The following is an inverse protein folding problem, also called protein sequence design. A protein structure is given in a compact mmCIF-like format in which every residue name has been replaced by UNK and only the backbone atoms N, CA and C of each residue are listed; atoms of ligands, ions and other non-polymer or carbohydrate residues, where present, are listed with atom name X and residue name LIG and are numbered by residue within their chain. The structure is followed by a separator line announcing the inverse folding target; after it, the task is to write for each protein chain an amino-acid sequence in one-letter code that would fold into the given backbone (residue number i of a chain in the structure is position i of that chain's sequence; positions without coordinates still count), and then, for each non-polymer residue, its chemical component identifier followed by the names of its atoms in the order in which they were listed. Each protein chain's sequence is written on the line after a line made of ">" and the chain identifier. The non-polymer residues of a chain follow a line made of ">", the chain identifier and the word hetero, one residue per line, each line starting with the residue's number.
data_IF_814344086566
#
_entry.id   IF_814344086566
#
_cell.length_a   1.000
_cell.length_b   1.000
_cell.length_c   1.000
_cell.angle_alpha   90.00
_cell.angle_beta   90.00
_cell.angle_gamma   90.00
#
_symmetry.space_group_name_H-M   'P 1'
#
loop_
_entity.id
_entity.type
_entity.pdbx_description
1 polymer ?
#
# COMPACT_ATOMS: atom_id res chain seq x y z
N UNK A 1 35.32 9.73 6.18
CA UNK A 1 33.78 9.21 5.49
C UNK A 1 33.24 9.58 4.27
N UNK A 2 33.45 9.01 3.10
CA UNK A 2 33.36 9.00 1.72
C UNK A 2 31.47 9.25 1.53
N UNK A 3 30.97 9.88 1.18
CA UNK A 3 29.66 10.55 0.83
C UNK A 3 29.30 9.87 -0.51
N UNK A 4 28.46 8.97 -0.08
CA UNK A 4 27.68 7.75 -1.22
C UNK A 4 27.32 8.78 -2.78
N UNK A 5 27.66 8.81 -3.75
CA UNK A 5 27.16 9.54 -5.32
C UNK A 5 25.75 8.92 -5.19
N UNK A 6 25.04 9.80 -5.00
CA UNK A 6 23.59 9.60 -5.51
C UNK A 6 23.86 9.61 -7.07
N UNK A 7 23.03 8.48 -7.84
CA UNK A 7 23.19 8.17 -9.21
C UNK A 7 21.39 8.70 -9.54
N UNK A 8 21.51 9.51 -10.24
CA UNK A 8 20.15 9.90 -10.96
C UNK A 8 20.07 8.98 -12.49
N UNK A 9 19.19 8.59 -12.31
CA UNK A 9 19.04 8.51 -14.42
C UNK A 9 17.57 9.05 -14.70
N UNK A 10 17.22 9.20 -15.60
CA UNK A 10 16.11 9.61 -16.91
C UNK A 10 15.40 8.75 -17.30
N UNK A 11 13.95 8.43 -17.19
CA UNK A 11 13.28 7.60 -17.25
C UNK A 11 12.16 7.61 -18.16
N UNK A 12 11.84 7.65 -19.54
CA UNK A 12 10.90 7.74 -20.29
C UNK A 12 9.53 7.37 -19.74
N UNK A 13 8.33 8.86 -19.75
CA UNK A 13 7.40 7.87 -19.17
C UNK A 13 6.19 7.51 -19.99
N UNK A 14 6.64 7.50 -21.73
CA UNK A 14 5.56 6.88 -22.67
C UNK A 14 6.07 4.87 -22.58
N UNK A 15 7.18 4.96 -22.29
CA UNK A 15 8.16 3.58 -22.47
C UNK A 15 8.73 3.21 -21.90
N UNK A 16 9.04 3.67 -20.66
CA UNK A 16 9.77 3.56 -19.98
C UNK A 16 11.49 2.96 -20.09
N UNK A 17 11.65 3.49 -21.20
CA UNK A 17 13.34 3.65 -21.22
C UNK A 17 14.11 4.08 -20.58
N UNK A 18 15.48 4.04 -20.02
CA UNK A 18 16.16 4.72 -18.99
C UNK A 18 17.30 5.09 -20.25
N UNK A 19 17.87 6.26 -19.77
CA UNK A 19 18.92 7.22 -19.88
C UNK A 19 19.58 7.70 -18.79
N UNK A 20 21.14 7.67 -19.13
CA UNK A 20 22.03 8.25 -18.43
C UNK A 20 22.21 9.72 -18.32
N UNK A 21 21.16 10.20 -19.08
CA UNK A 21 21.42 11.84 -19.20
C UNK A 21 20.02 12.25 -19.76
N UNK A 22 19.61 13.74 -19.73
CA UNK A 22 18.40 14.06 -19.94
C UNK A 22 18.61 14.63 -21.68
N UNK A 23 17.62 14.09 -22.26
CA UNK A 23 17.72 14.49 -23.69
C UNK A 23 16.38 15.10 -23.68
N UNK A 24 15.94 16.00 -24.94
CA UNK A 24 14.51 16.50 -25.50
C UNK A 24 13.59 15.52 -26.80
N UNK A 25 14.57 14.52 -26.38
CA UNK A 25 13.67 12.76 -27.54
C UNK A 25 14.31 11.59 -26.38
N UNK A 26 13.21 10.73 -26.67
CA UNK A 26 13.91 9.51 -26.10
C UNK A 26 13.89 8.85 -26.99
N UNK A 27 15.23 7.69 -27.30
CA UNK A 27 15.66 7.03 -28.54
C UNK A 27 14.80 5.74 -28.78
N UNK A 28 14.35 5.37 -27.35
CA UNK A 28 13.43 3.82 -28.05
C UNK A 28 12.11 4.10 -28.44
N UNK A 29 11.39 5.14 -28.33
CA UNK A 29 9.98 5.27 -28.39
C UNK A 29 9.83 7.01 -29.40
N UNK A 30 10.91 7.79 -29.43
CA UNK A 30 10.87 8.97 -30.32
C UNK A 30 10.06 10.10 -30.18
N UNK A 31 9.70 10.16 -28.52
CA UNK A 31 8.88 10.96 -28.01
C UNK A 31 9.24 12.24 -27.26
N UNK A 32 9.24 13.25 -27.90
CA UNK A 32 9.49 14.91 -26.57
C UNK A 32 9.34 14.69 -25.57
N UNK A 33 10.16 15.39 -25.15
CA UNK A 33 10.04 15.96 -23.67
C UNK A 33 9.42 14.77 -22.34
N UNK A 34 9.51 13.60 -22.94
CA UNK A 34 9.18 12.03 -22.43
C UNK A 34 10.02 12.09 -20.64
N UNK A 35 11.33 12.78 -20.57
CA UNK A 35 11.94 12.08 -19.92
C UNK A 35 11.78 12.71 -18.66
N UNK A 36 11.49 12.33 -17.72
CA UNK A 36 11.46 12.57 -16.09
C UNK A 36 12.79 12.00 -15.11
N UNK A 37 13.32 12.88 -14.24
CA UNK A 37 14.93 12.39 -13.43
C UNK A 37 14.37 11.63 -12.59
N UNK A 38 14.32 10.27 -12.29
CA UNK A 38 14.63 9.39 -11.52
C UNK A 38 15.54 9.64 -10.63
N UNK A 39 15.73 10.00 -8.94
CA UNK A 39 16.61 9.39 -8.22
C UNK A 39 16.92 8.47 -7.46
N UNK A 40 17.84 7.91 -7.81
CA UNK A 40 18.39 6.25 -7.36
C UNK A 40 19.04 6.85 -6.15
N UNK A 41 18.62 6.48 -5.29
CA UNK A 41 19.41 6.73 -3.85
C UNK A 41 19.46 5.33 -3.69
N UNK A 42 20.93 4.81 -3.66
CA UNK A 42 21.93 3.42 -3.27
C UNK A 42 21.27 2.97 -1.65
N UNK A 43 20.25 2.17 -1.47
CA UNK A 43 19.66 2.27 -0.08
C UNK A 43 21.20 0.88 0.39
N UNK A 44 22.04 1.86 0.77
CA UNK A 44 23.10 1.07 1.68
C UNK A 44 22.99 -0.31 1.50
N UNK A 45 23.56 -0.81 1.05
CA UNK A 45 23.37 -2.82 1.30
C UNK A 45 23.51 -3.65 1.91
N UNK A 46 22.74 -4.12 2.93
CA UNK A 46 22.52 -5.42 3.61
C UNK A 46 22.57 -6.20 2.07
N UNK A 47 23.29 -7.04 1.99
CA UNK A 47 22.62 -8.27 1.45
C UNK A 47 22.34 -9.35 2.71
N UNK A 48 21.34 -8.75 2.69
CA UNK A 48 20.26 -9.48 3.65
C UNK A 48 19.20 -9.93 2.22
N UNK A 49 18.90 -11.00 2.02
CA UNK A 49 17.85 -11.69 0.85
C UNK A 49 16.40 -10.86 1.33
N UNK A 50 15.88 -10.22 0.98
CA UNK A 50 14.78 -9.87 1.19
C UNK A 50 13.95 -11.14 0.08
N UNK A 51 13.61 -11.84 1.14
CA UNK A 51 13.10 -13.16 0.82
C UNK A 51 11.29 -11.94 1.17
N UNK A 52 10.75 -11.49 -0.14
CA UNK A 52 9.84 -10.96 -0.22
C UNK A 52 9.32 -12.23 -0.34
N UNK A 53 8.29 -12.30 1.58
CA UNK A 53 7.00 -12.85 1.94
C UNK A 53 6.04 -12.45 1.32
N UNK A 54 6.24 -12.63 -0.02
CA UNK A 54 5.11 -12.57 -0.97
C UNK A 54 5.57 -13.32 -2.51
N UNK A 55 4.40 -14.12 -3.36
CA UNK A 55 4.18 -14.66 -4.71
C UNK A 55 5.77 -14.61 -5.43
N UNK A 56 6.02 -13.44 -5.48
CA UNK A 56 7.16 -13.20 -6.22
C UNK A 56 8.68 -13.28 -5.47
N UNK A 57 8.95 -14.59 -5.21
CA UNK A 57 10.55 -14.79 -5.22
C UNK A 57 10.89 -15.94 -5.09
N UNK A 58 9.71 -17.13 -5.34
CA UNK A 58 10.05 -18.29 -5.25
C UNK A 58 9.76 -18.87 -6.60
N UNK A 59 10.71 -19.61 -6.97
CA UNK A 59 10.58 -20.75 -8.41
C UNK A 59 9.00 -21.38 -8.29
N UNK A 60 8.07 -20.72 -9.30
CA UNK A 60 6.70 -21.37 -9.14
C UNK A 60 6.90 -22.95 -9.66
N UNK A 61 6.72 -24.05 -8.80
CA UNK A 61 6.36 -25.33 -9.14
C UNK A 61 5.08 -25.50 -9.31
N UNK A 62 4.90 -26.10 -10.85
CA UNK A 62 3.72 -26.56 -11.17
C UNK A 62 3.30 -27.73 -10.45
N UNK A 63 1.91 -27.68 -9.39
CA UNK A 63 1.62 -29.00 -8.80
C UNK A 63 0.46 -29.19 -9.47
N UNK A 64 -0.23 -30.42 -8.88
CA UNK A 64 -1.58 -30.96 -9.73
C UNK A 64 -2.31 -29.74 -7.82
N UNK A 65 -3.44 -29.32 -8.10
CA UNK A 65 -4.29 -29.25 -7.32
C UNK A 65 -4.38 -29.94 -6.03
N UNK A 66 -5.15 -31.75 -6.22
CA UNK A 66 -4.86 -32.48 -5.37
C UNK A 66 -3.71 -32.43 -4.45
N UNK A 67 -2.69 -32.20 -4.87
CA UNK A 67 -1.09 -32.32 -3.77
C UNK A 67 -1.12 -31.03 -3.05
N UNK A 68 -1.87 -30.15 -2.91
CA UNK A 68 -1.73 -29.10 -2.69
C UNK A 68 -2.44 -29.29 -0.97
N UNK A 69 -1.91 -28.91 -0.17
CA UNK A 69 -2.40 -28.94 1.57
C UNK A 69 -2.90 -27.76 1.70
N UNK A 70 -4.37 -27.29 1.58
CA UNK A 70 -5.63 -26.64 2.14
C UNK A 70 -5.17 -26.10 3.48
N UNK A 71 -3.94 -25.04 3.65
CA UNK A 71 -4.34 -24.68 5.64
C UNK A 71 -5.22 -23.92 5.58
N UNK A 72 -6.18 -24.61 6.84
CA UNK A 72 -7.14 -23.27 7.10
C UNK A 72 -6.12 -22.25 8.14
N UNK A 73 -6.69 -20.68 6.54
CA UNK A 73 -6.02 -19.77 7.78
C UNK A 73 -7.35 -19.18 8.59
N UNK A 74 -6.48 -19.06 9.63
CA UNK A 74 -7.52 -17.49 10.37
C UNK A 74 -7.50 -16.59 9.92
N UNK A 75 -9.11 -16.00 9.89
CA UNK A 75 -9.68 -15.26 9.59
C UNK A 75 -9.58 -13.76 10.56
N UNK A 76 -9.20 -12.46 10.20
CA UNK A 76 -9.22 -11.41 11.16
C UNK A 76 -11.00 -10.94 10.63
N UNK A 77 -11.49 -10.92 11.40
CA UNK A 77 -13.13 -10.63 11.04
C UNK A 77 -13.43 -8.46 11.37
N UNK A 78 -14.05 -8.13 10.32
CA UNK A 78 -13.85 -6.58 10.38
C UNK A 78 -14.82 -6.03 11.06
N UNK A 79 -15.65 -6.94 12.37
CA UNK A 79 -16.67 -6.39 12.82
C UNK A 79 -17.69 -6.18 12.18
N UNK A 80 -17.94 -6.15 10.74
CA UNK A 80 -19.26 -6.41 10.28
C UNK A 80 -19.42 -7.62 9.66
N UNK A 81 -20.96 -7.92 10.10
CA UNK A 81 -21.06 -9.02 9.10
C UNK A 81 -21.14 -9.49 7.49
N UNK A 82 -21.77 -8.01 7.07
CA UNK A 82 -21.59 -8.25 5.49
C UNK A 82 -20.54 -7.96 5.11
N UNK A 83 -19.29 -7.53 5.46
CA UNK A 83 -18.02 -7.20 4.70
C UNK A 83 -17.44 -8.73 5.42
N UNK A 84 -17.66 -9.35 6.37
CA UNK A 84 -17.03 -10.53 6.62
C UNK A 84 -17.79 -11.63 6.01
N UNK A 85 -19.01 -11.43 5.61
CA UNK A 85 -19.66 -12.13 4.19
C UNK A 85 -19.04 -12.34 3.17
N UNK A 86 -18.56 -11.00 2.54
CA UNK A 86 -18.35 -10.68 1.52
C UNK A 86 -17.11 -11.28 1.17
N UNK A 87 -15.73 -10.69 2.26
CA UNK A 87 -14.88 -11.23 2.10
C UNK A 87 -15.00 -13.28 2.83
N UNK A 88 -15.61 -13.34 3.01
CA UNK A 88 -15.40 -15.27 3.07
C UNK A 88 -15.52 -15.95 4.82
N UNK A 89 -15.59 -14.69 5.70
CA UNK A 89 -15.72 -14.82 6.57
C UNK A 89 -14.61 -13.71 7.38
N UNK A 90 -13.57 -12.71 6.42
CA UNK A 90 -12.59 -11.56 7.00
C UNK A 90 -11.82 -11.73 6.51
N UNK A 91 -11.07 -10.74 6.47
CA UNK A 91 -9.31 -10.58 6.01
C UNK A 91 -8.33 -11.71 6.41
N UNK A 92 -8.11 -12.27 5.14
CA UNK A 92 -6.76 -12.99 5.32
C UNK A 92 -5.75 -12.63 5.10
N UNK A 93 -5.10 -13.08 6.35
CA UNK A 93 -3.63 -12.47 6.65
C UNK A 93 -2.99 -12.28 5.46
N UNK A 94 -1.93 -11.13 4.60
CA UNK A 94 -0.99 -11.35 3.65
C UNK A 94 -1.93 -11.06 2.18
N UNK A 95 -3.85 -10.75 2.52
CA UNK A 95 -3.87 -10.42 1.43
C UNK A 95 -4.59 -9.24 0.93
N UNK A 96 -4.64 -8.52 0.05
CA UNK A 96 -4.87 -7.29 -0.56
C UNK A 96 -6.48 -7.20 -0.95
N UNK A 97 -7.24 -6.01 -0.40
CA UNK A 97 -8.44 -6.27 -0.49
C UNK A 97 -8.96 -4.68 -1.20
N UNK A 98 -9.54 -4.32 -2.50
CA UNK A 98 -9.71 -3.62 -2.92
C UNK A 98 -11.12 -3.35 -2.74
N UNK A 99 -11.87 -1.73 -2.55
CA UNK A 99 -13.00 -1.63 -2.20
C UNK A 99 -13.02 -0.51 -3.09
N UNK A 100 -13.81 -0.59 -4.07
CA UNK A 100 -13.87 0.07 -4.99
C UNK A 100 -15.56 0.78 -5.01
N UNK A 101 -16.17 1.72 -5.91
CA UNK A 101 -17.46 2.53 -5.63
C UNK A 101 -17.40 3.65 -6.06
N UNK A 102 -18.48 4.17 -6.39
CA UNK A 102 -18.79 5.67 -7.10
C UNK A 102 -18.19 6.94 -5.43
N UNK A 103 -17.69 8.28 -6.03
CA UNK A 103 -17.55 9.11 -5.24
C UNK A 103 -18.94 9.14 -4.59
N UNK A 104 -18.70 10.11 -2.96
CA UNK A 104 -19.52 9.18 -1.74
C UNK A 104 -20.30 8.23 -1.70
N UNK A 105 -20.21 7.09 -2.50
CA UNK A 105 -20.78 5.81 -1.74
C UNK A 105 -20.31 5.51 -0.46
N UNK A 106 -19.64 6.45 0.75
CA UNK A 106 -19.27 5.56 1.98
C UNK A 106 -18.14 4.68 1.73
N UNK A 107 -17.21 4.83 0.74
CA UNK A 107 -15.92 3.65 1.13
C UNK A 107 -15.33 4.43 2.39
N UNK A 108 -14.77 5.29 2.41
CA UNK A 108 -13.86 6.12 2.98
C UNK A 108 -14.53 5.87 4.90
N UNK A 109 -15.99 5.90 4.89
CA UNK A 109 -16.70 5.87 6.05
C UNK A 109 -16.83 4.63 6.53
N UNK A 110 -16.77 3.71 5.58
CA UNK A 110 -17.08 2.14 6.08
C UNK A 110 -15.80 2.06 6.59
N UNK A 111 -14.26 2.43 5.63
CA UNK A 111 -12.63 1.87 6.32
C UNK A 111 -12.95 2.40 7.35
N UNK A 112 -13.04 3.85 8.00
CA UNK A 112 -12.75 4.65 9.40
C UNK A 112 -13.86 3.41 10.08
N UNK A 113 -14.91 3.13 9.80
CA UNK A 113 -15.46 2.22 10.99
C UNK A 113 -14.94 0.71 11.46
N UNK A 114 -14.75 0.26 10.30
CA UNK A 114 -13.94 -0.86 10.25
C UNK A 114 -12.43 -0.94 10.97
N UNK A 115 -11.94 0.04 10.28
CA UNK A 115 -10.81 -0.36 11.38
C UNK A 115 -10.80 0.49 12.76
N UNK A 116 -11.50 1.28 12.94
CA UNK A 116 -11.73 1.65 14.25
C UNK A 116 -12.07 0.36 15.64
N UNK A 117 -13.05 -0.53 14.86
CA UNK A 117 -13.28 -1.74 15.26
C UNK A 117 -12.21 -2.84 15.42
N UNK A 118 -11.23 -3.10 13.98
CA UNK A 118 -10.53 -3.63 14.27
C UNK A 118 -9.45 -3.31 15.04
N UNK A 119 -8.60 -1.75 15.50
CA UNK A 119 -7.97 -1.37 16.15
C UNK A 119 -8.38 -1.75 18.12
N UNK A 120 -9.31 -2.51 18.01
CA UNK A 120 -9.48 -3.11 19.58
C UNK A 120 -8.68 -4.18 19.83
N UNK A 121 -8.20 -4.93 18.89
CA UNK A 121 -7.93 -5.86 19.29
C UNK A 121 -5.94 -6.22 18.15
N UNK A 122 -6.17 -5.62 17.57
CA UNK A 122 -5.19 -5.48 16.36
C UNK A 122 -4.43 -4.32 15.63
N UNK A 123 -3.10 -4.59 15.84
CA UNK A 123 -2.40 -2.83 15.47
C UNK A 123 -3.22 -2.58 13.96
N UNK A 124 -3.53 -1.37 13.83
CA UNK A 124 -3.99 -1.13 12.38
C UNK A 124 -3.17 0.59 12.20
N UNK A 125 -3.07 0.58 10.84
CA UNK A 125 -2.80 1.89 10.38
C UNK A 125 -3.40 2.42 9.09
N UNK A 126 -4.32 3.52 9.42
CA UNK A 126 -4.94 4.05 8.26
C UNK A 126 -4.31 5.35 7.91
N UNK A 127 -3.94 4.82 6.71
CA UNK A 127 -3.47 6.19 5.55
C UNK A 127 -4.11 6.91 4.88
N UNK A 128 -4.52 7.92 5.16
CA UNK A 128 -5.21 8.92 3.95
C UNK A 128 -4.47 10.42 3.07
N UNK A 129 -4.58 10.09 1.71
CA UNK A 129 -4.16 11.02 1.02
C UNK A 129 -5.24 11.98 0.40
N UNK A 130 -6.31 11.61 0.78
CA UNK A 130 -7.70 12.79 0.93
C UNK A 130 -7.65 14.07 1.51
N UNK A 131 -7.80 13.74 2.93
CA UNK A 131 -8.18 13.94 3.94
C UNK A 131 -7.01 14.65 5.29
N UNK A 132 -6.96 16.22 5.81
CA UNK A 132 -6.31 16.31 6.95
C UNK A 132 -6.75 15.25 8.01
N UNK A 133 -5.46 14.83 8.98
CA UNK A 133 -6.13 14.02 10.21
C UNK A 133 -7.26 14.65 11.12
N UNK A 134 -6.87 16.11 10.58
CA UNK A 134 -8.20 16.75 11.76
C UNK A 134 -9.61 16.39 10.97
N UNK A 135 -9.67 16.64 9.92
CA UNK A 135 -10.98 16.26 9.62
C UNK A 135 -11.35 14.99 9.43
N UNK A 136 -10.24 14.08 9.61
CA UNK A 136 -10.67 12.37 9.65
C UNK A 136 -11.00 12.29 11.46
N UNK A 137 -10.40 12.95 12.36
CA UNK A 137 -11.16 12.97 13.84
C UNK A 137 -12.27 13.28 13.91
N UNK A 138 -12.40 14.91 13.44
CA UNK A 138 -13.96 15.47 13.17
C UNK A 138 -15.52 14.11 12.79
N UNK A 139 -14.55 13.23 12.10
CA UNK A 139 -15.62 12.67 10.98
C UNK A 139 -15.66 11.19 12.31
N UNK A 140 -14.79 11.11 12.59
CA UNK A 140 -14.95 9.78 13.71
C UNK A 140 -15.52 10.34 15.00
N UNK A 141 -15.58 11.92 15.69
CA UNK A 141 -16.20 11.83 16.74
C UNK A 141 -17.63 11.81 15.99
N UNK A 142 -18.21 12.34 14.97
CA UNK A 142 -19.68 12.90 14.33
C UNK A 142 -20.08 11.28 14.23
N UNK A 143 -19.30 10.22 14.17
CA UNK A 143 -19.60 8.66 13.98
C UNK A 143 -20.01 7.82 15.14
N UNK A 144 -19.12 8.98 16.57
CA UNK A 144 -19.06 8.29 17.73
C UNK A 144 -17.88 6.82 17.94
N UNK A 145 -16.86 7.47 16.97
CA UNK A 145 -16.00 5.48 16.60
C UNK A 145 -15.29 5.82 18.02
N UNK A 146 -14.73 4.79 18.27
CA UNK A 146 -13.48 4.65 19.40
C UNK A 146 -12.59 5.56 18.36
N UNK A 147 -11.64 6.15 19.00
CA UNK A 147 -10.69 6.55 18.38
C UNK A 147 -9.31 6.49 18.98
N UNK A 148 -9.35 5.55 20.47
CA UNK A 148 -8.25 4.70 21.03
C UNK A 148 -7.91 3.81 19.99
N UNK A 149 -6.20 3.77 19.97
CA UNK A 149 -5.56 2.18 19.24
C UNK A 149 -5.72 2.44 17.34
N UNK A 150 -6.11 2.99 17.10
CA UNK A 150 -6.07 3.58 15.35
C UNK A 150 -5.10 4.74 15.31
N UNK A 151 -4.16 3.93 14.80
CA UNK A 151 -2.84 4.97 14.03
C UNK A 151 -2.99 5.33 12.78
N UNK A 152 -3.23 6.68 12.72
CA UNK A 152 -3.33 7.46 11.53
C UNK A 152 -2.31 8.23 10.64
N UNK A 153 -2.17 8.06 9.26
CA UNK A 153 -0.81 9.74 9.02
C UNK A 153 -1.76 9.83 8.03
N UNK A 154 -1.37 11.05 7.07
CA UNK A 154 -1.47 11.97 5.76
C UNK A 154 -0.21 12.08 5.15
N UNK A 155 -0.40 11.10 4.26
CA UNK A 155 0.57 10.67 3.48
C UNK A 155 0.13 10.08 2.17
N UNK A 156 1.05 10.56 0.85
CA UNK A 156 0.71 9.92 -0.45
C UNK A 156 1.93 9.09 -1.37
N UNK A 157 2.79 9.25 -0.54
CA UNK A 157 4.48 9.07 -1.32
C UNK A 157 4.63 7.25 -0.37
N UNK A 158 4.98 6.05 -1.33
CA UNK A 158 4.75 5.25 -1.24
C UNK A 158 6.08 5.04 -0.71
N UNK A 159 6.97 5.52 -0.57
CA UNK A 159 8.80 5.09 0.27
C UNK A 159 8.16 5.48 1.28
N UNK A 160 7.62 6.69 1.99
CA UNK A 160 7.30 7.41 3.30
C UNK A 160 5.76 5.90 3.83
N UNK A 161 4.97 5.46 2.84
CA UNK A 161 3.84 4.66 4.06
C UNK A 161 5.10 3.37 4.30
N UNK A 162 6.09 3.06 3.28
CA UNK A 162 6.31 1.82 3.94
C UNK A 162 7.37 1.95 4.54
N UNK A 163 8.18 2.98 4.61
CA UNK A 163 8.53 3.18 5.68
C UNK A 163 8.07 2.93 6.95
N UNK A 164 6.91 3.97 7.59
CA UNK A 164 5.93 3.82 8.77
C UNK A 164 5.91 2.21 8.81
N UNK A 165 5.32 1.54 7.80
CA UNK A 165 4.98 -0.03 7.78
C UNK A 165 5.63 -1.04 8.17
N UNK A 166 7.16 -0.82 8.02
CA UNK A 166 8.09 -1.22 8.30
C UNK A 166 8.33 -0.93 10.09
N UNK A 167 8.30 0.29 10.39
CA UNK A 167 8.76 0.70 11.49
C UNK A 167 7.66 0.42 12.34
N UNK A 168 6.45 0.10 12.19
CA UNK A 168 4.98 -0.24 13.71
C UNK A 168 4.74 -1.58 13.11
N UNK A 169 5.04 -2.32 11.92
CA UNK A 169 4.15 -3.47 11.93
C UNK A 169 3.22 -3.54 12.10
N UNK A 170 2.18 -2.75 11.55
CA UNK A 170 0.66 -2.92 11.79
C UNK A 170 0.37 -4.31 11.31
N UNK A 171 -0.81 -5.22 11.62
CA UNK A 171 -1.32 -6.20 11.29
C UNK A 171 -2.39 -5.99 10.47
N UNK A 172 -2.92 -4.86 9.66
CA UNK A 172 -4.28 -4.07 9.35
C UNK A 172 -3.42 -2.64 8.74
N UNK A 173 -3.18 -2.87 7.32
CA UNK A 173 -3.11 -1.30 6.30
C UNK A 173 -4.18 -0.74 5.95
N UNK A 174 -4.35 0.21 6.34
CA UNK A 174 -6.22 0.78 5.33
C UNK A 174 -5.42 1.70 4.36
N UNK A 175 -4.84 2.01 2.56
CA UNK A 175 -5.17 3.13 2.17
C UNK A 175 -6.51 3.56 1.27
N UNK A 176 -6.22 4.88 2.19
CA UNK A 176 -7.80 5.55 1.97
C UNK A 176 -7.11 6.92 0.69
N UNK A 177 -7.07 6.44 -0.29
CA UNK A 177 -6.45 7.25 -1.91
C UNK A 177 -7.15 7.08 -2.58
N UNK A 178 -7.82 8.54 -3.06
CA UNK A 178 -8.07 8.90 -4.49
C UNK A 178 -7.60 8.18 -5.61
N UNK A 179 -7.94 7.03 -6.67
CA UNK A 179 -7.50 6.41 -7.65
C UNK A 179 -7.85 7.55 -9.07
N UNK A 180 -8.33 8.78 -8.57
CA UNK A 180 -8.35 10.22 -10.03
C UNK A 180 -7.59 10.60 -10.66
N UNK A 181 -6.19 10.52 -10.16
CA UNK A 181 -5.12 10.35 -10.79
C UNK A 181 -3.86 9.63 -11.15
N UNK A 182 -4.24 8.81 -11.70
CA UNK A 182 -3.54 8.34 -12.82
C UNK A 182 -3.72 9.05 -14.44
#
# INVERSE_FOLDING_TARGET
>A
MPKAKVKSAYVCQECGAEHAKWQGQCHACGEWNSLSRVTISPVAGSATSHQALGFAGVEAQIQKLSDVEALDTQRIGSGFNELDRVLGGGFVPGSVVLIGGDPGAGKSTLLLQACTKLATDHGVLYVTGEESLQQLALRAQRLKLPMDGLSVAAETRAEVIASHIAAQKPQVVVLDLSLIHI
#
